data_IF_627235837282
#
_entry.id   IF_627235837282
#
_cell.length_a   1.000
_cell.length_b   1.000
_cell.length_c   1.000
_cell.angle_alpha   90.00
_cell.angle_beta   90.00
_cell.angle_gamma   90.00
#
_symmetry.space_group_name_H-M   'P 1'
#
loop_
_entity.id
_entity.type
_entity.pdbx_description
1 polymer ?
#
# COMPACT_ATOMS: atom_id res chain seq x y z
N UNK A 1 3.80 7.34 3.65
CA UNK A 1 3.81 7.79 1.95
C UNK A 1 3.02 9.15 1.75
N UNK A 2 2.78 9.81 0.82
CA UNK A 2 1.65 10.66 0.78
C UNK A 2 0.81 10.40 0.18
N UNK A 3 -0.70 10.75 0.14
CA UNK A 3 -2.01 10.21 -0.36
C UNK A 3 -1.66 9.73 -1.94
N UNK A 4 -1.39 10.57 -2.61
CA UNK A 4 -0.99 10.43 -4.10
C UNK A 4 0.00 9.24 -4.19
N UNK A 5 0.67 9.12 -3.38
CA UNK A 5 1.57 7.96 -3.54
C UNK A 5 0.95 6.76 -3.12
N UNK A 6 -0.59 6.40 -1.88
CA UNK A 6 -0.74 5.58 -1.84
C UNK A 6 -1.74 5.39 -2.50
N UNK A 7 -2.52 6.48 -3.51
CA UNK A 7 -3.82 5.88 -4.28
C UNK A 7 -3.13 5.48 -5.92
N UNK A 8 -2.27 5.76 -6.44
CA UNK A 8 -1.08 5.44 -7.24
C UNK A 8 -0.61 3.89 -7.15
N UNK A 9 -0.64 3.76 -5.90
CA UNK A 9 -0.18 2.29 -5.56
C UNK A 9 -0.89 1.25 -5.68
N UNK A 10 -1.97 1.73 -5.34
CA UNK A 10 -3.45 1.04 -5.12
C UNK A 10 -4.06 0.99 -6.57
N UNK A 11 -3.70 1.46 -7.42
CA UNK A 11 -4.41 1.64 -9.22
C UNK A 11 -3.56 1.12 -9.56
N UNK A 12 -1.93 0.68 -9.33
CA UNK A 12 -1.33 -0.17 -10.01
C UNK A 12 -1.49 -1.75 -9.40
N UNK A 13 -1.21 -1.74 -8.23
CA UNK A 13 -1.77 -3.17 -7.85
C UNK A 13 -2.85 -3.69 -8.32
N UNK A 14 -4.26 -2.65 -8.38
CA UNK A 14 -5.68 -3.74 -8.64
C UNK A 14 -5.49 -3.53 -10.37
N UNK A 15 -4.41 -2.74 -11.53
CA UNK A 15 -4.45 -3.74 -12.44
C UNK A 15 -3.62 -4.51 -12.48
N UNK A 16 -2.51 -5.20 -11.80
CA UNK A 16 -1.62 -6.22 -12.19
C UNK A 16 -2.56 -7.07 -11.20
N UNK A 17 -3.36 -6.73 -10.55
CA UNK A 17 -4.10 -8.01 -9.68
C UNK A 17 -5.34 -8.46 -10.92
N UNK A 18 -5.56 -7.58 -11.60
CA UNK A 18 -6.87 -7.66 -12.59
C UNK A 18 -5.90 -8.80 -13.99
N UNK A 19 -4.97 -7.86 -14.42
CA UNK A 19 -3.96 -9.06 -15.37
C UNK A 19 -3.53 -9.95 -15.28
N UNK A 20 -2.91 -10.27 -13.89
CA UNK A 20 -2.32 -11.47 -13.80
C UNK A 20 -3.23 -12.56 -12.62
N UNK A 21 -4.54 -11.92 -12.69
CA UNK A 21 -5.39 -12.73 -11.75
C UNK A 21 -5.10 -13.44 -10.09
N UNK A 22 -4.98 -11.42 -9.78
CA UNK A 22 -4.30 -12.72 -8.56
C UNK A 22 -5.14 -11.44 -7.25
N UNK A 23 -6.00 -12.45 -6.81
CA UNK A 23 -7.16 -11.85 -5.42
C UNK A 23 -6.05 -11.26 -4.50
N UNK A 24 -6.91 -10.05 -3.72
CA UNK A 24 -6.52 -9.10 -3.05
C UNK A 24 -5.89 -9.42 -2.04
N UNK A 25 -6.06 -10.86 -1.55
CA UNK A 25 -5.81 -11.36 -0.34
C UNK A 25 -4.42 -11.80 -0.48
N UNK A 26 -3.88 -11.86 -1.85
CA UNK A 26 -2.49 -12.34 -1.40
C UNK A 26 -1.69 -11.31 -1.55
N UNK A 27 -1.96 -9.87 -1.75
CA UNK A 27 -1.52 -8.43 -1.53
C UNK A 27 -0.53 -8.87 0.19
N UNK A 28 0.69 -8.54 -0.35
CA UNK A 28 1.31 -8.94 1.02
C UNK A 28 3.17 -8.02 0.51
N UNK A 29 3.30 -7.58 2.35
CA UNK A 29 4.43 -6.57 1.63
C UNK A 29 5.93 -7.33 1.40
N UNK A 30 7.00 -6.63 0.82
CA UNK A 30 8.57 -7.38 0.82
C UNK A 30 9.16 -8.12 2.28
N UNK A 31 8.65 -7.63 3.16
CA UNK A 31 9.30 -7.90 4.96
C UNK A 31 8.28 -9.13 4.81
N UNK A 32 6.83 -9.35 3.98
CA UNK A 32 6.65 -10.94 4.41
C UNK A 32 6.43 -12.14 3.41
N UNK A 33 7.11 -11.62 2.54
CA UNK A 33 8.13 -12.36 1.17
C UNK A 33 9.68 -13.16 1.63
N UNK A 34 10.02 -12.58 2.51
CA UNK A 34 11.33 -12.46 2.64
C UNK A 34 11.96 -12.12 4.16
N UNK A 35 11.01 -13.16 5.42
CA UNK A 35 10.84 -12.79 6.64
C UNK A 35 12.11 -12.47 7.17
N UNK A 36 12.54 -11.64 8.02
CA UNK A 36 13.88 -11.88 8.58
C UNK A 36 14.91 -11.14 7.96
N UNK A 37 15.27 -10.67 6.50
CA UNK A 37 15.99 -10.44 5.59
C UNK A 37 15.45 -8.64 5.26
N UNK A 38 14.27 -8.69 5.49
CA UNK A 38 14.34 -6.76 4.70
C UNK A 38 13.24 -6.69 5.52
N UNK A 39 12.95 -4.98 6.20
CA UNK A 39 11.72 -3.94 6.28
C UNK A 39 11.01 -3.27 5.91
N UNK A 40 11.37 -3.49 4.37
CA UNK A 40 10.31 -2.88 3.28
C UNK A 40 9.38 -3.61 3.36
N UNK A 41 7.82 -2.60 3.38
CA UNK A 41 7.98 -1.80 2.34
C UNK A 41 8.22 -0.32 3.89
N UNK A 42 8.74 -0.71 5.07
CA UNK A 42 9.05 0.18 6.01
C UNK A 42 7.35 0.33 6.90
N UNK A 43 7.52 0.67 8.13
CA UNK A 43 6.29 0.64 9.07
C UNK A 43 5.04 1.54 8.26
N UNK A 44 5.37 2.81 7.96
CA UNK A 44 4.67 3.31 7.65
C UNK A 44 4.05 3.10 6.52
N UNK A 45 3.98 2.93 5.56
CA UNK A 45 3.14 1.87 4.63
C UNK A 45 2.54 0.44 5.12
N UNK A 46 3.45 0.07 5.78
CA UNK A 46 2.89 -1.70 6.54
C UNK A 46 1.66 -1.10 7.33
N UNK A 47 1.38 -0.73 8.16
CA UNK A 47 0.45 -0.30 8.72
C UNK A 47 -1.03 -0.98 7.87
N UNK A 48 -1.49 -0.10 6.36
CA UNK A 48 -2.21 0.00 5.58
C UNK A 48 -2.85 -1.69 5.19
N UNK A 49 -1.08 -2.73 4.98
CA UNK A 49 -1.08 -3.60 4.87
C UNK A 49 -1.38 -4.63 5.86
N UNK A 50 -1.24 -4.78 6.81
CA UNK A 50 -1.13 -4.93 8.13
C UNK A 50 -3.01 -5.06 8.35
N UNK A 51 -2.85 -3.90 8.80
CA UNK A 51 -4.41 -3.50 9.02
C UNK A 51 -5.78 -3.51 7.61
N UNK A 52 -5.36 -4.15 6.66
CA UNK A 52 -6.11 -5.11 5.58
C UNK A 52 -7.30 -3.37 4.98
N UNK A 53 -6.80 -2.36 5.15
CA UNK A 53 -6.63 -1.30 4.28
C UNK A 53 -6.33 -1.20 2.97
N UNK A 54 -5.12 -1.46 3.02
CA UNK A 54 -4.99 -1.09 1.30
C UNK A 54 -5.59 -2.91 0.64
N UNK A 55 -5.49 -3.51 0.98
CA UNK A 55 -6.18 -4.78 0.41
C UNK A 55 -7.62 -4.56 0.05
N UNK A 56 -8.42 -3.63 0.61
CA UNK A 56 -9.70 -2.81 0.81
C UNK A 56 -9.66 -1.75 0.03
N UNK A 57 -8.76 -1.39 -0.67
CA UNK A 57 -8.87 -0.09 -1.72
C UNK A 57 -8.58 -0.69 -3.23
N UNK A 58 -7.47 -1.64 -2.88
CA UNK A 58 -7.61 -2.95 -4.17
C UNK A 58 -8.41 -3.53 -4.93
N UNK A 59 -9.88 -3.92 -3.68
CA UNK A 59 -10.98 -4.64 -3.86
C UNK A 59 -11.95 -3.43 -4.19
N UNK A 60 -12.31 -2.43 -4.38
CA UNK A 60 -12.75 -1.49 -4.47
C UNK A 60 -12.28 -0.72 -5.63
N UNK A 61 -10.96 -0.94 -6.56
CA UNK A 61 -10.92 -0.36 -7.62
C UNK A 61 -11.20 -1.41 -8.47
N UNK A 62 -11.06 -2.51 -8.08
CA UNK A 62 -11.27 -4.03 -8.96
C UNK A 62 -12.83 -4.00 -9.24
N UNK A 63 -13.72 -3.29 -8.37
CA UNK A 63 -15.15 -3.41 -8.12
C UNK A 63 -15.39 -1.66 -9.21
N UNK A 64 -14.47 -1.48 -9.70
CA UNK A 64 -15.13 0.23 -10.43
C UNK A 64 -15.37 1.16 -9.17
N UNK A 65 -15.01 0.98 -7.74
CA UNK A 65 -15.18 2.13 -6.84
C UNK A 65 -13.99 2.79 -6.70
N UNK A 66 -14.11 4.64 -6.32
CA UNK A 66 -13.29 5.21 -6.04
C UNK A 66 -13.12 4.94 -4.38
N UNK A 67 -11.61 4.63 -3.85
CA UNK A 67 -11.58 4.02 -2.55
C UNK A 67 -10.86 5.87 -1.97
N UNK A 68 -11.76 5.97 -0.82
CA UNK A 68 -11.22 7.12 0.13
C UNK A 68 -9.97 7.04 0.98
N UNK A 69 -8.88 7.43 0.39
CA UNK A 69 -7.57 7.40 1.52
C UNK A 69 -7.54 8.46 1.93
N UNK A 70 -7.20 8.39 3.43
CA UNK A 70 -6.93 9.41 4.31
C UNK A 70 -5.46 8.88 4.95
N UNK A 71 -4.42 9.34 4.68
CA UNK A 71 -3.17 8.69 5.17
C UNK A 71 -3.17 8.90 6.53
N UNK A 72 -2.70 8.27 7.70
CA UNK A 72 -2.51 8.33 9.25
C UNK A 72 -1.22 9.27 8.90
N UNK A 73 -1.51 9.73 10.20
CA UNK A 73 -0.29 10.68 10.39
C UNK A 73 1.06 9.83 10.41
N UNK A 74 2.37 10.62 9.79
CA UNK A 74 3.65 10.03 9.89
C UNK A 74 4.15 9.00 11.40
N UNK A 75 4.41 7.96 11.30
CA UNK A 75 4.97 7.38 12.72
C UNK A 75 5.66 7.68 13.33
N UNK A 76 6.17 8.14 14.54
CA UNK A 76 6.98 9.34 15.20
C UNK A 76 8.74 8.43 14.46
N UNK A 77 8.19 7.40 14.06
CA UNK A 77 9.80 6.58 14.42
C UNK A 77 10.44 6.50 12.69
N UNK A 78 9.35 6.96 12.10
CA UNK A 78 9.69 6.98 10.40
C UNK A 78 10.23 8.40 9.89
N UNK A 79 10.74 8.05 8.69
CA UNK A 79 11.86 8.94 8.22
C UNK A 79 10.83 10.19 8.00
N UNK A 80 11.29 11.54 8.93
CA UNK A 80 10.45 12.64 8.72
C UNK A 80 11.03 13.75 7.41
N UNK A 81 11.78 13.55 6.84
CA UNK A 81 12.34 14.40 5.64
C UNK A 81 11.75 13.89 4.64
N UNK A 82 10.64 14.79 4.39
CA UNK A 82 9.82 14.46 3.03
C UNK A 82 10.99 15.11 1.78
N UNK A 83 11.24 13.23 0.59
CA UNK A 83 11.75 13.35 -0.58
C UNK A 83 10.13 14.76 -1.28
N UNK A 84 11.22 16.26 -1.64
CA UNK A 84 10.75 16.92 -2.27
C UNK A 84 10.16 16.47 -3.61
N UNK A 85 8.55 16.77 -3.94
CA UNK A 85 8.03 16.08 -4.92
C UNK A 85 8.81 17.73 -6.22
N UNK A 86 9.83 17.51 -6.93
CA UNK A 86 10.18 18.20 -8.28
C UNK A 86 9.67 17.94 -9.23
#
# INVERSE_FOLDING_TARGET
PSRRQLESCARLVAWLSQELQIPPDRIRGHKDAAPGQTTCPGRDFYRYLRDGQFSNWVTQLLEGREPTIEPGPPLETGPTTRVSEE
#
